data_IF_762724331498
#
_entry.id   IF_762724331498
#
_cell.length_a   1.000
_cell.length_b   1.000
_cell.length_c   1.000
_cell.angle_alpha   90.00
_cell.angle_beta   90.00
_cell.angle_gamma   90.00
#
_symmetry.space_group_name_H-M   'P 1'
#
loop_
_entity.id
_entity.type
_entity.pdbx_description
1 polymer ?
#
# COMPACT_ATOMS: atom_id res chain seq x y z
N UNK A 1 -23.32 22.69 4.51
CA UNK A 1 -22.85 21.49 5.58
C UNK A 1 -21.80 21.01 5.57
N UNK A 2 -20.94 20.86 4.80
CA UNK A 2 -19.23 20.46 5.11
C UNK A 2 -18.14 21.27 4.57
N UNK A 3 -18.41 22.42 5.45
CA UNK A 3 -17.52 23.78 5.62
C UNK A 3 -17.05 24.24 6.94
N UNK A 4 -17.50 23.37 7.94
CA UNK A 4 -17.49 23.39 9.20
C UNK A 4 -15.50 23.21 9.07
N UNK A 5 -15.07 24.01 10.41
CA UNK A 5 -13.81 24.00 10.62
C UNK A 5 -13.29 22.69 11.16
N UNK A 6 -13.69 21.57 11.88
CA UNK A 6 -13.61 20.55 11.65
C UNK A 6 -13.71 19.53 10.81
N UNK A 7 -14.48 20.01 9.69
CA UNK A 7 -14.16 19.35 8.53
C UNK A 7 -13.07 19.73 7.24
N UNK A 8 -12.75 20.81 7.36
CA UNK A 8 -11.18 21.46 6.92
C UNK A 8 -10.74 20.73 7.55
N UNK A 9 -10.15 20.58 8.61
CA UNK A 9 -9.15 19.87 9.87
C UNK A 9 -9.20 18.25 8.96
N UNK A 10 -10.36 17.56 9.05
CA UNK A 10 -10.14 16.45 8.82
C UNK A 10 -9.61 15.92 7.17
N UNK A 11 -10.32 17.24 6.39
CA UNK A 11 -9.88 16.81 5.41
C UNK A 11 -8.52 17.23 4.99
N UNK A 12 -7.65 18.12 5.49
CA UNK A 12 -6.28 18.47 5.48
C UNK A 12 -5.63 17.14 6.27
N UNK A 13 -5.91 16.56 7.18
CA UNK A 13 -5.21 15.32 8.03
C UNK A 13 -5.32 14.01 6.81
N UNK A 14 -6.59 14.00 6.59
CA UNK A 14 -6.71 13.22 5.17
C UNK A 14 -5.91 13.35 3.85
N UNK A 15 -5.74 14.02 3.32
CA UNK A 15 -4.76 15.04 2.68
C UNK A 15 -3.61 14.58 2.45
N UNK A 16 -2.79 14.80 3.99
CA UNK A 16 -0.76 14.99 4.31
C UNK A 16 -0.99 13.61 4.43
N UNK A 17 -2.10 12.77 5.25
CA UNK A 17 -1.52 11.15 5.65
C UNK A 17 -1.63 10.17 4.58
N UNK A 18 -2.75 10.61 4.18
CA UNK A 18 -2.71 9.54 2.65
C UNK A 18 -2.58 9.92 1.50
N UNK A 19 -1.99 11.18 1.21
CA UNK A 19 -0.70 11.50 0.15
C UNK A 19 1.07 11.08 0.38
N UNK A 20 1.04 11.63 1.88
CA UNK A 20 2.18 10.60 2.18
C UNK A 20 2.31 9.25 1.96
N UNK A 21 1.35 8.04 2.09
CA UNK A 21 1.31 6.72 2.32
C UNK A 21 1.46 6.48 0.36
N UNK A 22 0.50 7.14 -0.29
CA UNK A 22 0.50 6.79 -1.28
C UNK A 22 1.79 7.31 -1.87
N UNK A 23 2.34 8.28 -1.76
CA UNK A 23 3.69 8.74 -2.11
C UNK A 23 5.00 7.42 -1.54
N UNK A 24 4.58 6.61 -0.93
CA UNK A 24 5.62 5.72 -0.13
C UNK A 24 5.07 4.33 -0.88
N UNK A 25 3.77 4.17 -0.87
CA UNK A 25 3.11 2.88 -1.89
C UNK A 25 4.08 3.29 -3.11
N UNK A 26 3.82 4.87 -3.80
CA UNK A 26 4.50 4.44 -5.29
C UNK A 26 6.03 4.33 -5.34
N UNK A 27 6.87 4.98 -4.48
CA UNK A 27 8.55 4.58 -4.32
C UNK A 27 8.51 2.85 -3.69
N UNK A 28 7.84 2.21 -3.07
CA UNK A 28 7.99 0.70 -3.17
C UNK A 28 7.46 0.11 -4.44
N UNK A 29 6.48 0.62 -5.15
CA UNK A 29 6.15 0.04 -7.25
C UNK A 29 7.50 0.19 -7.45
N UNK A 30 8.18 1.52 -7.37
CA UNK A 30 9.56 1.70 -8.03
C UNK A 30 10.66 0.91 -7.87
N UNK A 31 10.77 0.51 -6.58
CA UNK A 31 11.84 -0.56 -6.13
C UNK A 31 11.22 -1.88 -6.74
N UNK A 32 10.06 -2.07 -6.74
CA UNK A 32 9.31 -3.63 -7.46
C UNK A 32 9.81 -3.68 -9.56
N UNK A 33 9.57 -2.37 -9.56
CA UNK A 33 9.96 -2.08 -11.11
C UNK A 33 11.46 -2.33 -11.77
N UNK A 34 11.87 -1.76 -10.50
CA UNK A 34 13.67 -1.96 -10.51
C UNK A 34 14.22 -3.23 -10.50
N UNK A 35 13.80 -4.10 -10.12
CA UNK A 35 13.41 -5.75 -9.21
C UNK A 35 13.42 -6.40 -10.71
N UNK A 36 12.25 -5.69 -11.26
CA UNK A 36 12.14 -6.59 -12.21
C UNK A 36 12.48 -6.23 -13.62
N UNK A 37 13.02 -5.41 -13.69
CA UNK A 37 14.08 -4.89 -15.13
C UNK A 37 15.64 -5.84 -14.96
N UNK A 38 15.82 -6.07 -13.78
CA UNK A 38 17.39 -6.49 -13.35
C UNK A 38 17.24 -7.85 -14.28
N UNK A 39 16.47 -8.71 -14.09
CA UNK A 39 15.38 -10.21 -14.76
C UNK A 39 15.39 -10.05 -15.91
N UNK A 40 15.68 -9.03 -16.53
CA UNK A 40 15.62 -8.19 -18.06
C UNK A 40 13.97 -8.11 -18.96
N UNK A 41 13.13 -8.44 -17.69
CA UNK A 41 11.65 -7.97 -18.29
C UNK A 41 11.47 -6.63 -18.39
N UNK A 42 11.67 -5.58 -19.46
CA UNK A 42 11.55 -4.16 -19.48
C UNK A 42 9.79 -3.73 -19.70
N UNK A 43 9.11 -4.67 -20.53
CA UNK A 43 7.96 -4.05 -21.20
C UNK A 43 6.88 -4.41 -20.15
N UNK A 44 7.05 -5.76 -19.82
CA UNK A 44 6.13 -6.60 -18.99
C UNK A 44 6.37 -6.41 -17.65
N UNK A 45 7.43 -5.58 -16.91
CA UNK A 45 8.27 -5.76 -15.62
C UNK A 45 7.14 -5.52 -14.70
N UNK A 46 5.63 -5.30 -14.95
CA UNK A 46 4.99 -4.77 -13.59
C UNK A 46 3.79 -5.83 -13.53
N UNK A 47 3.89 -6.63 -14.96
CA UNK A 47 2.65 -7.96 -14.89
C UNK A 47 3.05 -8.52 -13.52
N UNK A 48 1.89 -8.85 -13.00
CA UNK A 48 1.71 -9.83 -12.07
C UNK A 48 2.20 -11.38 -12.37
N UNK A 49 1.72 -11.51 -14.31
CA UNK A 49 2.08 -13.10 -14.53
C UNK A 49 3.64 -13.10 -14.48
N UNK A 50 4.29 -12.20 -15.16
CA UNK A 50 5.98 -12.03 -15.03
C UNK A 50 6.85 -12.01 -13.53
N UNK A 51 6.13 -11.44 -12.79
CA UNK A 51 6.13 -11.11 -11.52
C UNK A 51 6.37 -12.44 -10.48
N UNK A 52 5.59 -12.75 -10.72
CA UNK A 52 4.78 -13.85 -9.61
C UNK A 52 5.72 -15.31 -10.47
N UNK A 53 5.58 -15.42 -11.70
CA UNK A 53 6.22 -16.78 -12.16
C UNK A 53 7.87 -16.55 -12.03
N UNK A 54 8.72 -15.33 -11.99
CA UNK A 54 9.84 -15.32 -11.95
C UNK A 54 10.06 -14.68 -10.74
N UNK A 55 9.24 -14.85 -9.55
CA UNK A 55 9.55 -14.57 -8.05
C UNK A 55 10.59 -14.97 -7.58
N UNK A 56 11.55 -16.37 -7.72
CA UNK A 56 12.54 -16.48 -7.45
C UNK A 56 13.55 -15.94 -7.58
N UNK A 57 13.11 -15.41 -9.15
CA UNK A 57 14.72 -14.93 -9.42
C UNK A 57 14.87 -13.26 -9.30
N UNK A 58 14.12 -12.63 -8.25
CA UNK A 58 13.99 -11.45 -8.28
C UNK A 58 14.93 -11.19 -6.90
N UNK A 59 15.38 -10.25 -6.90
CA UNK A 59 16.62 -9.99 -5.68
C UNK A 59 15.80 -10.13 -4.16
N UNK A 60 15.33 -10.74 -3.38
CA UNK A 60 14.82 -10.35 -2.24
C UNK A 60 14.59 -9.57 -1.57
N UNK A 61 16.47 -8.84 -1.30
CA UNK A 61 16.70 -7.38 -0.52
C UNK A 61 16.05 -6.25 -1.06
N UNK A 62 16.11 -6.16 -2.09
CA UNK A 62 15.12 -4.98 -3.04
C UNK A 62 13.40 -5.07 -2.32
N UNK A 63 12.87 -6.29 -2.86
CA UNK A 63 12.00 -6.78 -2.89
C UNK A 63 11.33 -6.42 -0.81
N UNK A 64 11.63 -6.91 -0.30
CA UNK A 64 11.69 -6.97 1.45
C UNK A 64 11.42 -5.14 1.87
N UNK A 65 12.60 -4.75 0.78
CA UNK A 65 12.75 -2.79 1.25
C UNK A 65 11.32 -2.16 0.69
N UNK A 66 11.29 -2.91 -0.38
CA UNK A 66 9.87 -2.56 -1.53
C UNK A 66 8.53 -2.72 -0.79
N UNK A 67 8.38 -4.16 0.04
CA UNK A 67 7.47 -4.16 0.85
C UNK A 67 7.30 -3.40 2.01
N UNK A 68 7.94 -3.10 2.69
CA UNK A 68 8.01 -2.22 4.10
C UNK A 68 7.66 -0.47 3.47
N UNK A 69 8.17 -0.20 2.37
CA UNK A 69 6.82 1.28 1.55
C UNK A 69 5.98 0.80 1.19
N UNK A 70 5.38 -0.02 0.63
CA UNK A 70 3.92 -0.77 0.02
C UNK A 70 3.49 -0.87 1.44
N UNK A 71 3.74 -1.71 2.76
CA UNK A 71 3.12 -1.67 3.47
C UNK A 71 2.55 -0.62 4.75
N UNK A 72 3.36 0.35 4.54
CA UNK A 72 3.69 1.75 5.55
C UNK A 72 2.32 2.51 4.44
N UNK A 73 2.65 2.47 3.08
CA UNK A 73 1.58 3.60 2.44
C UNK A 73 0.69 2.86 2.11
N UNK A 74 0.49 1.69 1.65
CA UNK A 74 -0.95 1.38 1.55
C UNK A 74 -1.86 0.89 2.79
N UNK A 75 -0.73 0.44 3.70
CA UNK A 75 -1.46 0.17 5.16
C UNK A 75 -2.08 1.71 5.96
N UNK A 76 -1.06 2.72 5.98
CA UNK A 76 -1.80 4.04 5.80
C UNK A 76 -3.33 4.11 5.12
N UNK A 77 -3.42 3.72 4.09
CA UNK A 77 -4.88 4.05 3.44
C UNK A 77 -5.69 2.91 3.88
N UNK A 78 -5.25 1.49 4.62
CA UNK A 78 -6.09 0.89 5.57
C UNK A 78 -6.41 1.08 6.38
N UNK A 79 -5.45 1.72 6.90
CA UNK A 79 -5.54 2.29 8.82
C UNK A 79 -5.30 1.26 9.25
N UNK A 80 -4.15 0.76 9.25
CA UNK A 80 -3.06 -0.06 9.89
C UNK A 80 -2.89 0.88 11.34
N UNK A 81 -2.29 -0.05 12.26
CA UNK A 81 -1.83 0.85 13.20
C UNK A 81 -0.28 1.04 13.15
N UNK A 82 0.12 2.07 13.66
CA UNK A 82 -0.33 3.28 14.19
C UNK A 82 -0.84 4.32 13.20
N UNK A 83 -1.32 3.96 11.90
CA UNK A 83 -1.47 5.04 10.61
C UNK A 83 -2.93 5.18 10.68
N UNK A 84 -3.98 4.94 11.69
CA UNK A 84 -5.60 4.93 11.30
C UNK A 84 -6.24 6.51 11.73
N UNK A 85 -5.25 7.63 12.38
CA UNK A 85 -5.72 8.56 12.84
C UNK A 85 -6.66 9.70 12.08
N UNK A 86 -6.30 9.10 10.61
CA UNK A 86 -7.39 10.02 9.76
C UNK A 86 -8.62 8.90 9.59
N UNK A 87 -8.68 7.87 9.94
CA UNK A 87 -10.07 6.93 9.66
C UNK A 87 -11.48 7.86 10.26
N UNK A 88 -11.03 7.66 11.24
CA UNK A 88 -12.49 8.32 12.45
C UNK A 88 -12.88 9.51 11.79
N UNK A 89 -11.91 10.61 11.52
CA UNK A 89 -12.00 11.73 11.72
C UNK A 89 -12.86 12.05 10.27
N UNK A 90 -12.23 11.12 8.64
CA UNK A 90 -12.56 11.16 7.34
C UNK A 90 -14.29 10.40 7.18
N UNK A 91 -14.43 9.91 8.42
CA UNK A 91 -16.09 8.82 8.22
C UNK A 91 -16.63 10.02 9.12
N UNK A 92 -16.68 10.52 10.36
CA UNK A 92 -17.55 11.44 10.88
C UNK A 92 -17.49 12.66 9.92
N UNK A 93 -16.56 13.39 9.49
CA UNK A 93 -17.30 14.58 8.62
C UNK A 93 -17.51 14.78 7.22
N UNK A 94 -17.29 13.41 6.52
CA UNK A 94 -17.67 12.79 5.08
C UNK A 94 -18.85 13.13 4.91
N UNK A 95 -19.16 13.00 3.44
CA UNK A 95 -20.90 12.54 3.32
C UNK A 95 -20.85 11.10 3.15
N UNK A 96 -22.29 10.72 3.39
CA UNK A 96 -22.55 9.12 3.54
C UNK A 96 -22.26 8.54 2.09
N UNK A 97 -22.64 9.31 1.18
CA UNK A 97 -21.73 8.67 -0.14
C UNK A 97 -20.07 8.11 -0.62
N UNK A 98 -19.39 9.10 0.36
CA UNK A 98 -18.50 9.10 0.29
C UNK A 98 -17.34 7.87 0.80
N UNK A 99 -18.32 8.18 2.25
CA UNK A 99 -18.12 6.90 3.38
C UNK A 99 -18.21 5.85 2.90
N UNK A 100 -19.25 5.45 1.98
CA UNK A 100 -19.43 4.19 1.55
C UNK A 100 -18.56 3.57 0.67
N UNK A 101 -18.05 4.60 -0.42
CA UNK A 101 -17.03 4.32 -1.21
C UNK A 101 -15.34 4.21 -0.71
N UNK A 102 -15.03 4.42 0.22
CA UNK A 102 -14.11 4.81 1.34
C UNK A 102 -13.82 3.56 1.70
N UNK A 103 -15.19 2.72 2.48
CA UNK A 103 -15.24 1.38 3.37
C UNK A 103 -15.02 0.26 2.53
N UNK A 104 -16.03 0.57 1.37
CA UNK A 104 -16.56 -0.70 0.49
C UNK A 104 -15.53 -0.72 -0.76
N UNK A 105 -14.50 -0.33 -1.01
CA UNK A 105 -13.94 -0.49 -2.49
C UNK A 105 -12.39 0.22 -1.55
N UNK A 106 -12.17 1.34 -1.05
CA UNK A 106 -10.58 1.98 -1.27
C UNK A 106 -9.53 1.03 0.01
N UNK A 107 -10.21 0.67 1.16
CA UNK A 107 -9.52 -0.13 1.88
C UNK A 107 -9.62 -1.66 1.92
N UNK A 108 -10.53 -2.07 0.91
CA UNK A 108 -10.23 -3.64 0.24
C UNK A 108 -9.42 -3.33 -1.44
N UNK A 109 -9.12 -2.45 -1.98
CA UNK A 109 -8.19 -2.54 -3.06
C UNK A 109 -6.47 -2.43 -2.19
N UNK A 110 -6.84 -1.90 -1.55
CA UNK A 110 -5.34 -1.26 -0.67
C UNK A 110 -4.90 -2.45 0.10
N UNK A 111 -5.72 -3.47 0.57
CA UNK A 111 -5.57 -4.33 1.66
C UNK A 111 -5.17 -5.59 0.00
N UNK A 112 -5.65 -5.46 -0.52
CA UNK A 112 -5.38 -6.70 -1.83
C UNK A 112 -4.08 -6.17 -2.06
N UNK A 113 -3.27 -5.16 -2.31
CA UNK A 113 -2.40 -4.71 -2.99
C UNK A 113 -1.42 -4.86 -1.94
N UNK A 114 -1.31 -5.08 -0.47
CA UNK A 114 -0.83 -5.63 0.61
C UNK A 114 -0.16 -7.17 0.24
N UNK A 115 -1.50 -7.59 0.27
CA UNK A 115 -1.30 -9.23 0.15
C UNK A 115 -0.70 -10.04 -0.99
N UNK A 116 -0.80 -8.92 -1.88
CA UNK A 116 -0.33 -9.82 -3.62
C UNK A 116 0.95 -9.10 -3.24
N UNK A 117 1.47 -7.84 -3.02
CA UNK A 117 2.85 -7.93 -2.11
C UNK A 117 3.69 -8.63 -1.72
N UNK A 118 2.90 -8.78 -0.42
CA UNK A 118 3.40 -10.08 0.33
C UNK A 118 3.75 -11.66 -0.27
N UNK A 119 2.91 -12.22 -0.84
CA UNK A 119 2.83 -13.40 -1.56
C UNK A 119 3.98 -13.28 -2.75
N UNK A 120 4.48 -12.33 -3.35
CA UNK A 120 5.38 -11.86 -4.03
C UNK A 120 7.04 -11.82 -3.18
N UNK A 121 7.28 -11.52 -2.15
CA UNK A 121 8.24 -11.21 -0.90
C UNK A 121 8.34 -13.06 -0.50
N UNK A 122 7.44 -13.20 -0.23
CA UNK A 122 7.90 -14.73 0.09
C UNK A 122 8.01 -15.50 -0.97
N UNK A 123 7.62 -15.17 -2.04
CA UNK A 123 7.95 -16.51 -3.25
C UNK A 123 9.97 -16.40 -3.38
N UNK A 124 10.29 -14.87 -3.36
CA UNK A 124 11.81 -14.56 -3.65
C UNK A 124 12.88 -14.86 -2.55
N UNK A 125 12.24 -14.50 -1.14
CA UNK A 125 12.53 -15.07 -0.08
C UNK A 125 12.11 -16.26 0.49
N UNK A 126 13.68 -16.78 1.22
CA UNK A 126 13.01 -17.58 2.32
C UNK A 126 12.73 -17.21 3.34
N UNK A 127 12.66 -16.29 3.97
CA UNK A 127 12.32 -15.37 5.32
C UNK A 127 10.87 -15.37 5.94
N UNK A 128 10.12 -14.97 6.44
CA UNK A 128 9.03 -14.53 7.02
C UNK A 128 8.88 -13.59 7.12
N UNK A 129 9.55 -12.73 6.89
CA UNK A 129 9.63 -11.35 7.44
C UNK A 129 8.50 -10.20 6.87
N UNK A 130 7.81 -10.45 5.78
CA UNK A 130 6.62 -10.33 5.68
C UNK A 130 5.17 -10.59 6.40
N UNK A 131 5.27 -12.04 6.78
CA UNK A 131 4.50 -12.69 7.92
C UNK A 131 4.53 -12.06 9.26
N UNK A 132 6.04 -11.75 9.83
CA UNK A 132 6.13 -11.01 11.27
C UNK A 132 5.79 -9.74 10.64
N UNK A 133 5.67 -8.50 9.98
CA UNK A 133 5.34 -7.64 9.63
C UNK A 133 3.82 -7.13 9.55
N UNK A 134 3.17 -8.28 9.11
CA UNK A 134 1.97 -7.84 9.15
C UNK A 134 1.22 -8.80 10.36
N UNK A 135 2.06 -9.20 11.17
CA UNK A 135 1.20 -10.23 12.40
C UNK A 135 1.66 -9.36 13.84
N UNK A 136 1.97 -7.74 13.71
CA UNK A 136 2.09 -7.09 14.46
C UNK A 136 2.31 -7.87 16.30
#
# INVERSE_FOLDING_TARGET
MYRTPESIEAAWKYFILCGVGIAQALFGTILLYYAAVQIGEVENALLWSELFQHAKQLNPEILEIAFVFMLIGYGTKIGLVPLHNWLPDAHSEGPTPMSAVLSGLLLNDALYAVVRSKMLVDGASHSNMAGYLMMG
#
